data_IF_872236011069
#
_entry.id   IF_872236011069
#
_cell.length_a   1.000
_cell.length_b   1.000
_cell.length_c   1.000
_cell.angle_alpha   90.00
_cell.angle_beta   90.00
_cell.angle_gamma   90.00
#
_symmetry.space_group_name_H-M   'P 1'
#
loop_
_entity.id
_entity.type
_entity.pdbx_description
1 polymer ?
#
# COMPACT_ATOMS: atom_id res chain seq x y z
N UNK A 1 4.51 6.56 -14.90
CA UNK A 1 4.92 5.30 -14.78
C UNK A 1 4.38 4.31 -13.87
N UNK A 2 3.77 2.85 -14.72
CA UNK A 2 3.50 2.22 -14.11
C UNK A 2 4.60 1.28 -13.69
N UNK A 3 4.47 0.72 -12.43
CA UNK A 3 5.11 0.01 -11.86
C UNK A 3 4.51 -1.43 -10.85
N UNK A 4 4.44 -2.16 -11.17
CA UNK A 4 3.56 -3.28 -10.43
C UNK A 4 4.55 -4.65 -10.06
N UNK A 5 4.44 -4.90 -8.60
CA UNK A 5 5.42 -5.66 -7.66
C UNK A 5 3.95 -6.44 -7.22
N UNK A 6 4.75 -7.74 -6.40
CA UNK A 6 4.42 -9.33 -6.08
C UNK A 6 4.92 -9.26 -4.61
N UNK A 7 4.35 -9.53 -3.80
CA UNK A 7 4.63 -10.53 -2.94
C UNK A 7 3.54 -11.82 -2.31
N UNK A 8 3.99 -12.39 -1.43
CA UNK A 8 3.01 -13.62 -1.02
C UNK A 8 1.53 -13.44 -0.62
N UNK A 9 1.25 -12.10 -0.46
CA UNK A 9 -0.17 -11.50 -0.13
C UNK A 9 -0.63 -10.54 -0.95
N UNK A 10 0.29 -9.83 -1.80
CA UNK A 10 -0.32 -8.82 -2.76
C UNK A 10 0.29 -8.90 -3.99
N UNK A 11 -0.47 -7.94 -4.74
CA UNK A 11 0.47 -7.23 -6.25
C UNK A 11 -0.27 -6.22 -6.10
N UNK A 12 0.56 -4.72 -6.17
CA UNK A 12 0.60 -4.06 -6.06
C UNK A 12 1.01 -3.09 -7.26
N UNK A 13 0.15 -2.43 -7.90
CA UNK A 13 0.30 -1.92 -9.30
C UNK A 13 0.15 -0.18 -8.59
N UNK A 14 1.27 0.52 -9.62
CA UNK A 14 1.36 2.26 -9.12
C UNK A 14 1.79 3.04 -9.77
N UNK A 15 1.68 4.24 -9.69
CA UNK A 15 1.62 4.95 -10.49
C UNK A 15 2.13 6.54 -10.11
N UNK A 16 3.36 7.09 -10.07
CA UNK A 16 3.66 8.55 -9.30
C UNK A 16 3.96 9.34 -10.16
N UNK A 17 3.44 10.55 -9.83
CA UNK A 17 3.40 11.78 -11.16
C UNK A 17 3.93 13.01 -9.96
N UNK A 18 4.93 13.91 -11.30
CA UNK A 18 5.31 15.01 -9.80
C UNK A 18 4.62 15.90 -10.39
N UNK A 19 3.70 16.39 -10.04
CA UNK A 19 2.73 17.81 -10.77
C UNK A 19 3.48 18.70 -10.71
N UNK A 20 3.72 20.01 -11.55
CA UNK A 20 4.30 20.81 -11.89
C UNK A 20 4.71 21.86 -10.99
N UNK A 21 5.22 21.37 -9.80
CA UNK A 21 5.37 21.86 -8.39
C UNK A 21 6.79 21.42 -8.25
N UNK A 22 8.20 21.56 -7.46
CA UNK A 22 9.10 21.19 -7.13
C UNK A 22 8.78 20.35 -5.73
N UNK A 23 9.07 19.30 -5.61
CA UNK A 23 9.00 18.31 -4.55
C UNK A 23 7.53 17.83 -4.08
N UNK A 24 6.67 18.19 -4.82
CA UNK A 24 5.07 17.74 -5.14
C UNK A 24 5.05 16.36 -6.06
N UNK A 25 4.41 15.71 -5.25
CA UNK A 25 4.19 14.31 -5.93
C UNK A 25 2.55 13.91 -5.82
N UNK A 26 2.26 13.45 -6.43
CA UNK A 26 1.01 12.08 -6.33
C UNK A 26 1.09 10.90 -6.67
N UNK A 27 0.65 9.80 -6.11
CA UNK A 27 0.45 8.61 -6.29
C UNK A 27 -0.86 7.89 -6.82
N UNK A 28 -1.34 6.93 -7.19
CA UNK A 28 -2.07 6.27 -7.51
C UNK A 28 -2.01 4.87 -7.78
N UNK A 29 -2.20 3.84 -7.09
CA UNK A 29 -2.31 2.73 -6.85
C UNK A 29 -3.31 1.85 -6.26
N UNK A 30 -3.24 0.60 -6.90
CA UNK A 30 -4.11 0.01 -6.72
C UNK A 30 -3.28 -1.72 -6.44
N UNK A 31 -3.82 -2.19 -5.10
CA UNK A 31 -3.48 -3.31 -4.61
C UNK A 31 -4.35 -5.02 -4.74
N UNK A 32 -3.61 -5.46 -5.20
CA UNK A 32 -4.62 -7.06 -5.37
C UNK A 32 -4.71 -7.63 -4.97
N UNK A 33 -4.93 -8.45 -3.75
CA UNK A 33 -4.83 -9.57 -3.10
C UNK A 33 -4.66 -10.87 -3.88
N UNK A 34 -3.90 -11.63 -3.51
CA UNK A 34 -3.59 -12.91 -3.90
C UNK A 34 -3.36 -14.29 -3.13
N UNK A 35 -3.32 -13.94 -1.65
CA UNK A 35 -3.07 -14.82 -0.66
C UNK A 35 -3.97 -16.12 -0.65
N UNK A 36 -2.75 -16.85 -0.50
CA UNK A 36 -3.32 -17.94 0.20
C UNK A 36 -4.73 -18.69 0.85
N UNK A 37 -4.72 -17.37 1.59
CA UNK A 37 -5.55 -17.67 2.91
C UNK A 37 -6.95 -17.04 2.90
N UNK A 38 -8.08 -17.35 3.17
CA UNK A 38 -9.26 -16.58 2.66
C UNK A 38 -10.22 -15.75 3.28
N UNK A 39 -9.07 -14.65 3.40
CA UNK A 39 -9.42 -13.07 3.86
C UNK A 39 -10.32 -12.74 2.68
N UNK A 40 -10.83 -12.21 3.35
CA UNK A 40 -12.29 -11.39 2.35
C UNK A 40 -12.41 -9.54 2.82
N UNK A 41 -11.91 -9.60 4.18
CA UNK A 41 -12.35 -8.22 4.61
C UNK A 41 -10.68 -7.69 4.83
N UNK A 42 -10.52 -6.21 5.15
CA UNK A 42 -9.43 -5.70 6.29
C UNK A 42 -10.19 -4.16 6.79
N UNK A 43 -9.54 -3.91 7.53
CA UNK A 43 -9.51 -2.72 8.70
C UNK A 43 -8.24 -1.75 8.90
N UNK A 44 -8.49 -0.89 9.32
CA UNK A 44 -6.92 0.05 9.86
C UNK A 44 -5.95 -0.33 8.63
N UNK A 45 -5.99 0.01 7.44
CA UNK A 45 -4.85 -0.30 6.56
C UNK A 45 -4.28 0.48 5.91
N UNK A 46 -2.60 0.84 6.34
CA UNK A 46 -1.63 1.46 5.95
C UNK A 46 -0.90 0.98 4.93
N UNK A 47 -0.52 1.91 3.66
CA UNK A 47 -0.03 1.57 3.21
C UNK A 47 1.28 2.66 3.12
N UNK A 48 2.49 2.59 3.49
CA UNK A 48 3.74 3.48 3.69
C UNK A 48 4.47 3.42 2.49
N UNK A 49 4.79 4.45 1.84
CA UNK A 49 5.57 4.55 0.96
C UNK A 49 6.87 5.42 1.54
N UNK A 50 8.33 4.16 1.31
CA UNK A 50 9.21 4.11 1.56
C UNK A 50 10.17 5.19 0.15
N UNK A 51 10.66 6.58 0.35
CA UNK A 51 11.23 6.99 -0.87
C UNK A 51 12.67 7.12 -0.82
N UNK A 52 13.61 6.33 -1.48
CA UNK A 52 14.52 5.80 -1.56
C UNK A 52 15.56 7.34 -2.71
N UNK A 53 16.56 7.28 -2.69
CA UNK A 53 17.44 8.05 -2.40
C UNK A 53 19.00 7.40 -2.76
N UNK A 54 19.80 6.79 -3.89
CA UNK A 54 21.32 6.19 -4.05
C UNK A 54 20.83 5.06 -2.56
N UNK A 55 20.04 4.47 -3.04
CA UNK A 55 19.85 2.99 -1.66
C UNK A 55 19.44 3.66 -0.10
N UNK A 56 19.39 4.66 0.01
CA UNK A 56 19.13 4.76 1.87
C UNK A 56 17.20 5.28 1.84
N UNK A 57 16.52 5.03 2.47
CA UNK A 57 15.42 5.47 2.68
C UNK A 57 15.67 6.85 3.25
N UNK A 58 15.09 8.27 2.57
CA UNK A 58 15.30 9.38 3.07
C UNK A 58 13.85 9.54 3.63
N UNK A 59 12.49 9.36 3.06
CA UNK A 59 11.49 9.98 3.54
C UNK A 59 10.34 8.45 3.47
N UNK A 60 9.46 8.68 4.28
CA UNK A 60 8.38 7.99 4.17
C UNK A 60 7.18 8.84 4.07
N UNK A 61 5.66 8.46 3.16
CA UNK A 61 4.18 9.03 3.11
C UNK A 61 3.62 7.57 3.42
N UNK A 62 2.53 8.02 4.30
CA UNK A 62 1.31 6.52 4.28
C UNK A 62 0.32 7.01 3.90
N UNK A 63 -0.81 5.57 3.27
CA UNK A 63 -1.90 6.73 3.02
C UNK A 63 -2.67 5.25 4.42
N UNK A 64 -3.63 6.21 4.87
CA UNK A 64 -4.58 5.82 6.01
C UNK A 64 -6.16 4.61 5.24
N UNK A 65 -6.45 3.68 5.41
CA UNK A 65 -7.26 2.93 4.90
C UNK A 65 -8.28 2.32 5.93
N UNK A 66 -9.56 2.80 5.96
CA UNK A 66 -10.48 2.51 7.54
C UNK A 66 -10.55 1.30 7.24
N UNK A 67 -11.13 0.41 6.33
CA UNK A 67 -11.85 -0.90 6.00
C UNK A 67 -12.06 -1.14 4.54
N UNK A 68 -12.24 -1.93 4.13
CA UNK A 68 -12.90 -2.63 3.06
C UNK A 68 -12.67 -4.35 2.19
N UNK A 69 -12.92 -4.75 1.71
CA UNK A 69 -12.72 -5.90 0.92
C UNK A 69 -11.87 -6.65 0.30
N UNK A 70 -11.37 -7.50 0.06
CA UNK A 70 -9.99 -8.03 -0.60
C UNK A 70 -10.20 -8.90 -1.35
N UNK A 71 -11.86 -9.22 -1.55
CA UNK A 71 -12.04 -9.42 -3.14
C UNK A 71 -12.34 -8.75 -4.51
N UNK A 72 -12.17 -7.62 -4.03
CA UNK A 72 -12.12 -6.62 -4.82
C UNK A 72 -10.30 -5.95 -4.54
N UNK A 73 -10.01 -5.11 -5.43
CA UNK A 73 -9.06 -4.12 -5.87
C UNK A 73 -9.11 -3.33 -4.49
N UNK A 74 -8.24 -3.15 -3.64
CA UNK A 74 -8.02 -1.86 -2.81
C UNK A 74 -6.96 -0.62 -3.47
N UNK A 75 -7.65 0.53 -3.74
CA UNK A 75 -7.26 1.35 -4.86
C UNK A 75 -7.49 2.84 -3.66
N UNK A 76 -5.92 3.19 -3.87
CA UNK A 76 -5.76 4.00 -2.99
C UNK A 76 -4.75 5.26 -3.54
N UNK A 77 -5.42 6.71 -3.55
CA UNK A 77 -4.17 7.68 -4.19
C UNK A 77 -3.99 8.88 -3.27
N UNK A 78 -2.99 9.57 -3.26
CA UNK A 78 -2.39 10.63 -2.47
C UNK A 78 -1.35 11.40 -2.86
N UNK A 79 -1.97 12.56 -3.03
CA UNK A 79 -1.04 13.78 -2.97
C UNK A 79 0.31 14.06 -1.38
N UNK A 80 1.53 14.11 -1.93
CA UNK A 80 2.17 14.09 -0.83
C UNK A 80 3.42 15.54 -1.16
N UNK A 81 4.06 15.66 -0.31
CA UNK A 81 5.15 16.58 -0.57
C UNK A 81 6.78 16.17 -0.02
N UNK A 82 7.32 16.11 -0.42
CA UNK A 82 8.58 15.45 0.17
C UNK A 82 10.12 17.05 0.66
N UNK A 83 10.90 16.69 1.34
CA UNK A 83 12.19 17.45 1.42
C UNK A 83 13.03 17.55 0.71
N UNK A 84 13.53 16.65 -0.09
CA UNK A 84 14.27 16.24 -1.24
C UNK A 84 13.79 15.36 -2.59
N UNK A 85 14.02 15.14 -4.05
CA UNK A 85 14.07 14.28 -4.45
C UNK A 85 14.21 12.94 -4.32
N UNK A 86 14.25 11.97 -4.97
CA UNK A 86 13.84 10.38 -4.93
C UNK A 86 14.06 10.11 -6.35
N UNK A 87 15.00 8.55 -6.40
CA UNK A 87 15.42 8.09 -7.26
C UNK A 87 14.13 6.60 -7.40
N UNK A 88 13.50 6.16 -5.88
CA UNK A 88 12.53 5.15 -6.40
C UNK A 88 11.87 4.77 -5.20
N UNK A 89 11.10 3.79 -5.12
CA UNK A 89 10.12 4.04 -4.32
C UNK A 89 9.50 2.39 -3.72
N UNK A 90 9.38 2.10 -2.37
CA UNK A 90 9.11 0.63 -2.08
C UNK A 90 7.86 0.88 -1.19
N UNK A 91 7.06 -0.04 -1.04
CA UNK A 91 5.43 0.04 -0.64
C UNK A 91 5.89 -0.96 0.41
N UNK A 92 5.66 -0.07 1.94
CA UNK A 92 5.11 -1.48 2.85
C UNK A 92 3.62 -1.39 3.22
N UNK A 93 3.06 -2.43 3.96
CA UNK A 93 1.38 -2.36 4.23
C UNK A 93 1.50 -3.01 5.30
N UNK A 94 0.63 -2.44 5.98
CA UNK A 94 0.03 -3.47 7.60
C UNK A 94 -1.58 -3.40 7.21
N UNK A 95 -2.41 -4.75 7.70
CA UNK A 95 -3.72 -4.91 7.07
C UNK A 95 -4.50 -5.77 8.22
N UNK A 96 -5.18 -4.61 9.34
CA UNK A 96 -6.23 -5.94 9.78
C UNK A 96 -6.99 -6.81 9.02
N UNK A 97 -6.75 -8.34 9.00
CA UNK A 97 -7.68 -8.84 8.24
C UNK A 97 -8.71 -9.98 8.69
N UNK A 98 -9.82 -10.24 7.99
CA UNK A 98 -10.48 -11.10 8.51
C UNK A 98 -11.50 -12.10 7.28
N UNK A 99 -12.39 -13.22 7.39
CA UNK A 99 -12.40 -14.38 6.60
C UNK A 99 -14.22 -14.03 6.58
N UNK A 100 -14.63 -13.01 7.32
CA UNK A 100 -16.35 -12.41 7.10
C UNK A 100 -16.26 -11.30 7.46
N UNK A 101 -17.73 -10.66 6.34
CA UNK A 101 -17.98 -9.62 6.99
C UNK A 101 -18.39 -9.22 8.42
N UNK A 102 -17.98 -8.10 9.04
CA UNK A 102 -17.93 -7.85 10.61
C UNK A 102 -19.58 -7.31 10.53
N UNK A 103 -20.45 -8.22 10.32
CA UNK A 103 -21.85 -8.11 11.33
C UNK A 103 -21.31 -8.52 12.97
N UNK A 104 -21.84 -7.78 14.15
CA UNK A 104 -21.89 -8.17 15.21
C UNK A 104 -22.68 -9.28 15.73
N UNK A 105 -21.91 -10.52 15.79
CA UNK A 105 -22.28 -11.69 16.13
C UNK A 105 -21.18 -12.62 16.18
N UNK A 106 -20.94 -12.84 17.61
CA UNK A 106 -20.23 -13.67 18.28
C UNK A 106 -19.55 -14.86 17.95
N UNK A 107 -18.34 -14.52 17.24
CA UNK A 107 -17.77 -15.77 16.09
C UNK A 107 -16.42 -15.49 15.97
N UNK A 108 -15.44 -14.30 16.94
CA UNK A 108 -14.55 -13.61 16.68
C UNK A 108 -13.25 -14.99 16.21
N UNK A 109 -12.83 -15.00 15.40
CA UNK A 109 -11.86 -15.52 14.75
C UNK A 109 -11.09 -13.72 14.64
N UNK A 110 -9.69 -13.70 15.59
CA UNK A 110 -9.23 -12.26 16.33
C UNK A 110 -8.44 -11.79 14.79
N UNK A 111 -8.77 -10.99 14.63
CA UNK A 111 -8.32 -10.18 13.29
C UNK A 111 -6.91 -10.64 13.32
N UNK A 112 -6.40 -11.10 11.78
CA UNK A 112 -4.99 -11.33 11.50
C UNK A 112 -4.17 -10.08 11.25
N UNK A 113 -2.87 -10.01 11.63
CA UNK A 113 -2.24 -9.36 10.67
C UNK A 113 -1.58 -9.60 9.73
N UNK A 114 -1.69 -8.60 8.48
CA UNK A 114 -0.45 -9.23 7.33
C UNK A 114 0.24 -7.59 7.16
N UNK A 115 1.45 -8.29 6.86
CA UNK A 115 2.62 -6.98 6.71
C UNK A 115 3.49 -7.45 5.55
N UNK A 116 3.98 -6.76 4.62
CA UNK A 116 4.59 -6.79 3.58
C UNK A 116 5.56 -6.16 2.92
N UNK A 117 6.48 -6.41 2.37
CA UNK A 117 6.95 -5.00 2.07
C UNK A 117 7.72 -5.46 0.41
N UNK A 118 7.13 -4.42 -0.39
CA UNK A 118 7.41 -4.92 -2.07
C UNK A 118 8.48 -3.27 -1.74
N UNK A 119 9.54 -4.29 -2.55
CA UNK A 119 10.98 -4.05 -2.85
C UNK A 119 10.84 -2.89 -4.61
N UNK A 120 11.97 -2.03 -3.92
CA UNK A 120 11.71 -0.49 -4.95
C UNK A 120 11.92 -0.89 -6.66
N UNK A 121 11.23 -0.16 -7.42
CA UNK A 121 12.09 0.28 -8.70
C UNK A 121 12.42 1.84 -8.90
N UNK A 122 13.56 1.93 -9.59
CA UNK A 122 13.78 2.87 -10.29
C UNK A 122 12.61 4.11 -10.72
N UNK A 123 12.26 5.10 -10.60
CA UNK A 123 11.29 5.78 -11.08
C UNK A 123 12.33 7.06 -12.22
N UNK A 124 12.21 6.54 -13.10
CA UNK A 124 13.16 6.94 -14.67
C UNK A 124 11.89 7.96 -15.33
#
# INVERSE_FOLDING_TARGET
MACNFEDNNFTIEYQIAKPNRPNNFTIDATATYHGSLTWQYYRNGVFTLLLIKDGAIVETASVSLIRGSLENEIRFARSFATHSDFDAVSIAYNLNVSDKGGGSGFGSKKPDIVTGTIRSRPIR
#
